data_IF_114021610584
#
_entry.id   IF_114021610584
#
_cell.length_a   1.000
_cell.length_b   1.000
_cell.length_c   1.000
_cell.angle_alpha   90.00
_cell.angle_beta   90.00
_cell.angle_gamma   90.00
#
_symmetry.space_group_name_H-M   'P 1'
#
loop_
_entity.id
_entity.type
_entity.pdbx_description
1 polymer ?
#
# COMPACT_ATOMS: atom_id res chain seq x y z
N UNK A 1 -0.01 38.60 -4.31
CA UNK A 1 -0.90 37.46 -3.60
C UNK A 1 -0.43 36.01 -3.85
N UNK A 2 0.70 35.11 -2.85
CA UNK A 2 0.99 34.04 -3.79
C UNK A 2 0.39 32.84 -3.60
N UNK A 3 -0.17 32.60 -4.03
CA UNK A 3 -0.83 31.23 -4.02
C UNK A 3 0.64 29.89 -4.25
N UNK A 4 1.02 29.72 -3.36
CA UNK A 4 2.29 28.80 -3.44
C UNK A 4 1.30 27.33 -3.64
N UNK A 5 0.93 27.46 -5.03
CA UNK A 5 0.14 25.81 -5.73
C UNK A 5 1.26 25.08 -5.03
N UNK A 6 1.05 24.40 -4.65
CA UNK A 6 1.57 22.64 -4.40
C UNK A 6 1.87 21.96 -5.55
N UNK A 7 3.03 22.04 -6.23
CA UNK A 7 3.60 22.08 -7.29
C UNK A 7 4.16 20.22 -6.69
N UNK A 8 2.81 19.31 -6.66
CA UNK A 8 3.23 18.37 -6.55
C UNK A 8 2.21 17.79 -7.98
N UNK A 9 2.94 17.71 -8.91
CA UNK A 9 2.31 17.53 -10.29
C UNK A 9 1.44 16.04 -9.74
N UNK A 10 0.30 16.08 -10.92
CA UNK A 10 -0.53 15.32 -10.83
C UNK A 10 0.04 14.10 -11.30
N UNK A 11 0.88 13.30 -10.25
CA UNK A 11 1.34 11.79 -10.08
C UNK A 11 0.28 10.83 -10.51
N UNK A 12 -0.28 10.45 -11.65
CA UNK A 12 -0.94 9.57 -12.07
C UNK A 12 -0.35 8.25 -11.46
N UNK A 13 -0.22 8.14 -10.44
CA UNK A 13 0.14 6.78 -9.52
C UNK A 13 -0.54 5.61 -9.96
N UNK A 14 -0.57 5.10 -11.01
CA UNK A 14 -0.88 3.41 -11.41
C UNK A 14 0.43 2.62 -10.92
N UNK A 15 1.33 3.33 -9.77
CA UNK A 15 1.94 2.64 -9.51
C UNK A 15 1.72 0.88 -8.27
N UNK A 16 2.50 -0.31 -9.04
CA UNK A 16 2.27 -1.18 -8.92
C UNK A 16 3.36 -1.29 -7.96
N UNK A 17 3.09 -1.53 -6.33
CA UNK A 17 4.31 -2.07 -5.49
C UNK A 17 4.01 -3.51 -5.16
N UNK A 18 5.24 -3.72 -4.76
CA UNK A 18 5.98 -4.89 -4.68
C UNK A 18 6.17 -5.14 -3.20
N UNK A 19 5.52 -5.95 -2.52
CA UNK A 19 5.32 -6.11 -1.15
C UNK A 19 6.31 -6.79 -1.16
N UNK A 20 7.65 -6.72 0.17
CA UNK A 20 8.46 -7.72 0.83
C UNK A 20 8.48 -7.98 1.95
N UNK A 21 8.64 -8.75 2.15
CA UNK A 21 8.86 -8.81 4.08
C UNK A 21 10.44 -8.67 4.44
N UNK A 22 10.45 -8.70 5.77
CA UNK A 22 11.82 -8.45 6.61
C UNK A 22 12.98 -9.26 5.74
N UNK A 23 12.68 -10.66 5.67
CA UNK A 23 13.51 -11.15 4.95
C UNK A 23 13.97 -10.98 3.65
N UNK A 24 13.01 -10.57 3.05
CA UNK A 24 13.53 -10.08 1.49
C UNK A 24 12.85 -11.24 1.03
N UNK A 25 12.06 -11.89 1.30
CA UNK A 25 11.10 -12.65 0.28
C UNK A 25 9.78 -12.04 -0.36
N UNK A 26 9.11 -12.54 -1.02
CA UNK A 26 7.76 -11.55 -2.00
C UNK A 26 6.96 -12.17 -1.22
N UNK A 27 5.85 -11.67 -0.90
CA UNK A 27 4.55 -11.22 0.13
C UNK A 27 3.39 -11.67 -0.69
N UNK A 28 3.89 -12.87 -1.48
CA UNK A 28 2.25 -13.40 -2.94
C UNK A 28 1.76 -13.86 -2.12
N UNK A 29 0.25 -13.68 -2.54
CA UNK A 29 -1.28 -14.01 -2.22
C UNK A 29 -1.31 -14.05 -0.94
N UNK A 30 -1.18 -12.73 -0.35
CA UNK A 30 -1.01 -12.53 0.72
C UNK A 30 -2.07 -11.39 1.28
N UNK A 31 -3.06 -11.66 2.46
CA UNK A 31 -3.97 -10.47 2.64
C UNK A 31 -3.07 -9.60 3.37
N UNK A 32 -3.40 -8.40 3.03
CA UNK A 32 -3.37 -6.91 3.42
C UNK A 32 -4.42 -5.92 3.66
N UNK A 33 -4.20 -5.34 4.58
CA UNK A 33 -4.84 -3.94 5.29
C UNK A 33 -4.06 -2.74 4.97
N UNK A 34 -4.44 -1.85 4.20
CA UNK A 34 -3.45 -0.63 3.84
C UNK A 34 -4.78 0.39 4.23
N UNK A 35 -3.32 0.78 5.32
CA UNK A 35 -4.25 2.36 6.17
C UNK A 35 -3.29 3.74 5.10
N UNK A 36 -4.46 4.67 4.90
CA UNK A 36 -4.64 5.93 4.59
C UNK A 36 -4.24 6.47 5.70
N UNK A 37 -3.03 8.03 4.96
CA UNK A 37 -3.28 9.23 5.92
C UNK A 37 -4.39 9.80 6.56
N UNK A 38 -5.77 9.67 6.13
CA UNK A 38 -6.84 9.91 6.44
C UNK A 38 -7.68 8.98 7.14
N UNK A 39 -6.71 8.13 7.69
CA UNK A 39 -7.84 7.20 8.34
C UNK A 39 -8.52 5.94 7.78
N UNK A 40 -8.83 6.25 6.21
CA UNK A 40 -9.24 4.94 5.38
C UNK A 40 -8.49 3.75 5.25
N UNK A 41 -9.19 2.73 5.50
CA UNK A 41 -8.48 1.53 5.72
C UNK A 41 -9.24 0.63 4.34
N UNK A 42 -7.72 -0.10 3.77
CA UNK A 42 -8.65 -0.79 1.87
C UNK A 42 -7.85 -2.42 2.62
N UNK A 43 -8.64 -3.34 2.60
CA UNK A 43 -8.21 -4.48 2.45
C UNK A 43 -8.28 -4.56 1.29
N UNK A 44 -6.72 -6.14 0.82
CA UNK A 44 -6.54 -6.12 -0.35
C UNK A 44 -6.09 -7.53 -0.39
N UNK A 45 -5.74 -8.40 -1.30
CA UNK A 45 -4.81 -9.83 -1.43
C UNK A 45 -3.57 -9.15 -2.43
N UNK A 46 -2.62 -9.64 -2.38
CA UNK A 46 -1.05 -9.22 -3.29
C UNK A 46 -1.65 -10.38 -4.65
N UNK A 47 -0.87 -9.85 -5.27
CA UNK A 47 -1.32 -10.87 -6.41
C UNK A 47 0.21 -12.21 -6.60
N UNK A 48 0.45 -13.14 -7.04
CA UNK A 48 1.62 -14.14 -7.64
C UNK A 48 2.64 -13.66 -7.01
N UNK A 49 3.21 -12.59 -7.91
CA UNK A 49 4.35 -11.64 -7.59
C UNK A 49 4.30 -10.74 -6.57
N UNK A 50 3.37 -10.61 -5.52
CA UNK A 50 3.48 -9.95 -4.46
C UNK A 50 2.87 -7.94 -4.41
N UNK A 51 2.24 -8.34 -5.75
CA UNK A 51 2.18 -7.27 -6.33
C UNK A 51 0.59 -6.16 -5.75
N UNK A 52 0.37 -4.88 -5.44
CA UNK A 52 -0.17 -4.20 -4.66
C UNK A 52 -0.58 -2.61 -5.20
N UNK A 53 -1.62 -3.11 -6.35
CA UNK A 53 -1.78 -1.92 -7.35
C UNK A 53 -3.18 -0.74 -6.77
N UNK A 54 -2.12 0.12 -6.37
CA UNK A 54 -2.89 1.57 -5.77
C UNK A 54 -3.99 1.96 -6.46
N UNK A 55 -4.99 2.14 -6.21
CA UNK A 55 -5.76 3.30 -7.10
C UNK A 55 -5.02 4.82 -7.16
N UNK A 56 -5.24 5.20 -8.30
CA UNK A 56 -5.01 6.50 -8.61
C UNK A 56 -5.60 7.88 -7.74
N UNK A 57 -4.43 8.31 -7.13
CA UNK A 57 -4.41 9.59 -6.16
C UNK A 57 -4.49 8.99 -5.12
N UNK A 58 -3.72 8.23 -4.44
CA UNK A 58 -3.22 7.20 -2.95
C UNK A 58 -1.74 7.97 -3.23
N UNK A 59 -1.45 9.15 -2.68
CA UNK A 59 -0.62 9.25 -1.92
C UNK A 59 0.15 8.61 -1.14
N UNK A 60 1.60 7.98 -1.33
CA UNK A 60 2.58 7.00 -0.40
C UNK A 60 3.02 7.47 0.96
N UNK A 61 2.72 9.14 0.87
CA UNK A 61 2.91 9.71 2.12
C UNK A 61 1.70 9.53 3.35
N UNK A 62 2.50 8.63 4.22
CA UNK A 62 1.27 8.67 5.11
C UNK A 62 0.45 7.01 5.06
N UNK A 63 1.13 6.44 3.94
CA UNK A 63 0.27 5.12 3.72
C UNK A 63 1.30 3.91 4.63
N UNK A 64 -0.10 3.43 5.31
CA UNK A 64 0.78 2.25 6.23
C UNK A 64 0.10 0.83 5.64
N UNK A 65 1.28 -0.32 4.98
CA UNK A 65 0.73 -1.38 4.96
C UNK A 65 1.05 -2.30 5.92
N UNK A 66 -0.11 -3.36 6.39
CA UNK A 66 -0.17 -4.55 7.12
C UNK A 66 -0.30 -5.82 6.43
N UNK A 67 0.26 -6.73 6.86
CA UNK A 67 -0.04 -7.85 6.50
C UNK A 67 -0.80 -8.15 7.50
N UNK A 68 -1.62 -9.06 6.84
CA UNK A 68 -3.05 -9.99 8.03
C UNK A 68 -2.14 -11.25 7.89
N UNK A 69 -0.91 -11.77 7.97
CA UNK A 69 -0.13 -12.77 7.89
C UNK A 69 -1.53 -13.29 9.42
N UNK A 70 -2.19 -14.64 8.94
CA UNK A 70 -2.74 -15.01 9.66
C UNK A 70 -2.11 -15.32 11.06
N UNK A 71 -1.94 -14.35 11.98
CA UNK A 71 -1.24 -14.25 13.14
C UNK A 71 -1.83 -15.85 13.92
N UNK A 72 -0.40 -16.69 13.92
CA UNK A 72 -0.53 -18.03 14.24
C UNK A 72 -1.77 -18.13 15.02
N UNK A 73 -3.11 -18.81 14.71
CA UNK A 73 -4.08 -19.92 15.51
C UNK A 73 -2.75 -20.83 16.28
N UNK A 74 -2.24 -20.41 17.20
CA UNK A 74 -1.74 -21.44 17.70
C UNK A 74 -2.41 -22.02 18.76
N UNK A 75 -2.85 -23.29 18.73
CA UNK A 75 -3.26 -24.24 18.59
C UNK A 75 -4.09 -24.23 20.08
#
# INVERSE_FOLDING_TARGET
>A
MSREMNDWGEAKFNDSFQAHYPDGSIAANRPYELVRADGARIQGTTDADGIIRLQKGVSPEGLMLRFLDQGEETS
#
